data_IF_384880118089
#
_entry.id   IF_384880118089
#
_cell.length_a   1.000
_cell.length_b   1.000
_cell.length_c   1.000
_cell.angle_alpha   90.00
_cell.angle_beta   90.00
_cell.angle_gamma   90.00
#
_symmetry.space_group_name_H-M   'P 1'
#
loop_
_entity.id
_entity.type
_entity.pdbx_description
1 polymer ?
#
# COMPACT_ATOMS: atom_id res chain seq x y z
N UNK A 1 2.43 28.03 21.67
CA UNK A 1 2.71 26.58 21.07
C UNK A 1 1.55 26.28 20.14
N UNK A 2 1.52 26.01 19.08
CA UNK A 2 0.34 25.09 18.61
C UNK A 2 -0.08 24.05 19.35
N UNK A 3 -1.14 24.20 19.93
CA UNK A 3 -1.37 22.31 20.34
C UNK A 3 -1.86 21.53 19.27
N UNK A 4 -0.89 20.73 19.13
CA UNK A 4 -1.66 19.59 17.89
C UNK A 4 -2.86 18.87 18.71
N UNK A 5 -3.59 18.03 17.80
CA UNK A 5 -4.51 17.39 18.28
C UNK A 5 -4.60 16.20 16.87
N UNK A 6 -5.14 14.97 17.73
CA UNK A 6 -5.34 14.22 16.84
C UNK A 6 -6.30 14.35 15.56
N UNK A 7 -6.05 14.54 14.15
CA UNK A 7 -6.76 14.51 13.34
C UNK A 7 -6.11 15.96 12.32
N UNK A 8 -4.55 16.52 12.95
CA UNK A 8 -5.19 17.85 12.47
C UNK A 8 -3.61 17.18 11.17
N UNK A 9 -3.49 17.67 10.42
CA UNK A 9 -2.02 17.52 8.97
C UNK A 9 -0.97 18.13 9.26
N UNK A 10 -0.01 17.68 9.36
CA UNK A 10 1.22 17.78 10.11
C UNK A 10 2.40 17.11 8.90
N UNK A 11 3.47 17.94 8.65
CA UNK A 11 4.61 17.41 8.15
C UNK A 11 6.07 17.57 9.52
N UNK A 12 6.89 16.47 8.87
CA UNK A 12 8.40 16.74 9.98
C UNK A 12 8.84 17.41 9.24
N UNK A 13 9.80 18.28 10.21
CA UNK A 13 10.76 18.79 9.69
C UNK A 13 12.20 18.09 9.40
N UNK A 14 12.34 17.21 10.42
CA UNK A 14 13.28 16.59 9.92
C UNK A 14 13.79 16.01 8.69
N UNK A 15 12.42 16.08 8.06
CA UNK A 15 12.48 15.29 6.82
C UNK A 15 12.31 16.21 5.36
N UNK A 16 12.64 17.62 5.96
CA UNK A 16 11.96 18.53 4.93
C UNK A 16 10.82 19.31 4.44
N UNK A 17 9.69 18.56 5.44
CA UNK A 17 8.73 18.61 4.75
C UNK A 17 7.55 18.13 3.30
N UNK A 18 8.41 16.74 2.97
CA UNK A 18 8.64 15.89 2.34
C UNK A 18 7.14 15.30 2.16
N UNK A 19 6.16 15.05 3.42
CA UNK A 19 5.43 14.06 3.32
C UNK A 19 4.32 14.52 4.25
N UNK A 20 3.33 14.93 4.06
CA UNK A 20 1.85 15.25 4.76
C UNK A 20 1.28 14.11 5.15
N UNK A 21 0.75 14.74 6.51
CA UNK A 21 0.89 13.44 7.52
C UNK A 21 -0.70 13.66 8.14
N UNK A 22 -1.30 12.94 8.62
CA UNK A 22 -2.46 13.07 9.26
C UNK A 22 -2.11 12.38 11.05
N UNK A 23 -2.76 13.44 12.04
CA UNK A 23 -2.23 12.55 13.47
C UNK A 23 -2.96 11.71 13.69
N UNK A 24 -2.51 10.43 13.65
CA UNK A 24 -3.80 9.08 14.19
C UNK A 24 -3.88 8.92 15.45
N UNK A 25 -2.70 9.28 16.81
CA UNK A 25 -2.40 8.82 17.89
C UNK A 25 -1.24 9.91 18.37
N UNK A 26 -1.59 9.63 19.95
CA UNK A 26 -0.74 10.95 20.44
C UNK A 26 -0.69 9.79 21.74
N UNK A 27 0.82 9.56 21.97
CA UNK A 27 1.68 8.74 23.53
C UNK A 27 2.58 9.72 24.00
N UNK A 28 2.47 9.17 25.65
CA UNK A 28 3.31 9.98 26.02
C UNK A 28 4.18 8.77 27.13
N UNK A 29 5.17 9.17 26.76
CA UNK A 29 6.30 8.03 27.18
C UNK A 29 6.48 8.41 28.59
N UNK A 30 6.98 7.27 29.77
CA UNK A 30 7.19 7.14 30.93
C UNK A 30 8.41 8.40 31.29
N UNK A 31 9.34 9.01 30.54
CA UNK A 31 9.77 10.09 30.49
C UNK A 31 9.11 11.22 30.22
N UNK A 32 7.90 11.39 30.01
CA UNK A 32 7.10 12.58 29.79
C UNK A 32 7.31 12.92 28.22
N UNK A 33 8.06 12.50 27.30
CA UNK A 33 8.09 13.08 26.33
C UNK A 33 6.32 12.46 25.37
N UNK A 34 6.20 13.30 24.69
CA UNK A 34 4.84 13.06 23.52
C UNK A 34 5.23 12.55 22.28
N UNK A 35 5.52 11.47 22.13
CA UNK A 35 5.65 10.47 20.89
C UNK A 35 4.04 10.78 20.09
N UNK A 36 4.08 11.49 19.03
CA UNK A 36 2.75 11.38 17.85
C UNK A 36 2.77 10.33 16.94
N UNK A 37 1.80 10.09 16.80
CA UNK A 37 1.71 8.46 15.33
C UNK A 37 1.13 8.92 14.22
N UNK A 38 1.81 9.08 13.01
CA UNK A 38 1.36 9.73 11.82
C UNK A 38 1.11 8.75 10.90
N UNK A 39 -0.65 9.08 10.13
CA UNK A 39 -0.44 8.21 9.11
C UNK A 39 -0.31 9.07 7.73
N UNK A 40 0.57 8.89 6.95
CA UNK A 40 0.61 9.17 5.11
C UNK A 40 -0.62 9.25 4.82
N UNK A 41 -0.84 10.89 4.16
CA UNK A 41 -2.17 10.84 3.37
C UNK A 41 -1.87 10.27 1.99
N UNK A 42 -1.22 10.50 1.40
CA UNK A 42 -1.15 10.08 -0.11
C UNK A 42 -0.06 8.66 0.27
N UNK A 43 0.50 8.04 0.88
CA UNK A 43 1.57 7.12 0.61
C UNK A 43 0.90 6.53 2.52
N UNK A 44 1.02 5.09 1.64
CA UNK A 44 0.99 3.81 2.98
C UNK A 44 1.75 3.95 3.60
N UNK A 45 2.01 4.75 5.04
CA UNK A 45 3.27 4.75 5.80
C UNK A 45 2.70 5.41 7.28
N UNK A 46 3.36 4.88 7.90
CA UNK A 46 3.14 5.12 9.51
C UNK A 46 4.42 5.59 10.18
N UNK A 47 4.19 6.63 11.06
CA UNK A 47 5.65 6.96 11.26
C UNK A 47 5.43 7.40 12.88
N UNK A 48 6.16 7.03 13.61
CA UNK A 48 6.45 7.71 15.04
C UNK A 48 6.97 9.20 14.88
N UNK A 49 7.26 10.08 15.41
CA UNK A 49 7.57 11.41 15.26
C UNK A 49 7.28 12.10 17.38
N UNK A 50 8.41 12.67 17.86
CA UNK A 50 8.40 13.69 18.14
C UNK A 50 7.46 14.66 18.04
N UNK A 51 6.18 15.18 19.31
CA UNK A 51 6.12 16.70 18.50
C UNK A 51 6.86 17.91 18.18
N UNK A 52 7.85 18.45 18.65
CA UNK A 52 8.84 18.86 18.20
C UNK A 52 9.42 18.79 17.44
N UNK A 53 9.02 17.80 16.26
CA UNK A 53 9.69 17.36 14.63
C UNK A 53 8.15 17.98 14.19
N UNK A 54 7.00 18.16 14.62
CA UNK A 54 6.46 18.24 13.90
C UNK A 54 5.65 20.17 13.48
N UNK A 55 5.15 19.95 12.45
CA UNK A 55 4.76 21.28 11.93
C UNK A 55 3.50 21.31 11.53
N UNK A 56 2.45 21.91 11.80
CA UNK A 56 1.00 21.99 11.32
C UNK A 56 0.85 22.69 10.10
N UNK A 57 0.38 21.61 8.98
CA UNK A 57 -0.37 22.13 7.49
C UNK A 57 -1.39 23.01 7.69
N UNK A 58 -1.47 24.76 7.48
CA UNK A 58 -2.62 24.99 7.20
C UNK A 58 -3.22 24.76 5.63
N UNK A 59 -4.46 24.75 5.98
CA UNK A 59 -5.56 24.09 4.52
C UNK A 59 -5.08 24.95 3.10
N UNK A 60 -4.36 26.38 3.11
CA UNK A 60 -3.92 26.80 2.43
C UNK A 60 -2.67 26.41 1.63
N UNK A 61 -1.90 25.48 2.55
CA UNK A 61 -0.06 24.68 1.99
C UNK A 61 -0.59 23.00 1.29
N UNK A 62 -1.99 22.48 1.93
CA UNK A 62 -2.33 21.14 1.48
C UNK A 62 -2.10 21.24 0.01
N UNK A 63 -2.32 22.13 -0.91
CA UNK A 63 -2.28 22.14 -2.31
C UNK A 63 -0.80 22.52 -3.10
N UNK A 64 -0.30 22.76 -1.91
CA UNK A 64 1.53 22.74 -2.27
C UNK A 64 2.15 21.29 -1.90
N UNK A 65 1.03 20.46 -1.42
CA UNK A 65 1.90 19.13 -1.05
C UNK A 65 1.09 17.82 -2.25
N UNK A 66 -0.04 18.40 -2.34
CA UNK A 66 -0.79 17.23 -3.71
C UNK A 66 0.19 17.88 -4.67
N UNK A 67 0.24 19.20 -4.61
CA UNK A 67 1.02 19.35 -6.58
C UNK A 67 2.33 18.52 -6.45
N UNK A 68 2.53 18.77 -5.14
CA UNK A 68 4.47 18.04 -5.14
C UNK A 68 4.43 16.80 -5.51
N UNK A 69 3.42 16.03 -4.78
CA UNK A 69 3.65 14.52 -4.72
C UNK A 69 2.93 13.98 -6.33
N UNK A 70 1.80 15.04 -6.72
CA UNK A 70 1.12 14.65 -8.37
C UNK A 70 2.43 15.12 -8.96
N UNK A 71 3.38 15.87 -8.84
CA UNK A 71 4.37 16.12 -9.74
C UNK A 71 5.71 14.45 -10.02
N UNK A 72 5.49 14.28 -8.80
CA UNK A 72 6.41 13.24 -8.53
C UNK A 72 6.00 11.64 -9.29
N UNK A 73 4.72 11.76 -9.19
CA UNK A 73 3.79 10.84 -9.56
C UNK A 73 4.04 11.15 -11.40
N UNK A 74 3.93 12.30 -12.02
CA UNK A 74 4.18 12.51 -13.38
C UNK A 74 5.20 12.14 -13.48
N UNK A 75 6.84 12.44 -13.10
CA UNK A 75 7.60 12.07 -13.73
C UNK A 75 7.71 10.73 -12.94
N UNK A 76 7.43 10.02 -12.68
CA UNK A 76 7.96 8.30 -12.67
C UNK A 76 6.30 8.02 -14.00
N UNK A 77 5.94 7.99 -13.97
CA UNK A 77 4.21 7.90 -15.07
C UNK A 77 5.20 8.33 -16.64
N UNK A 78 5.78 9.50 -16.74
CA UNK A 78 6.43 9.61 -18.40
C UNK A 78 8.27 9.00 -18.26
N UNK A 79 8.69 8.39 -17.47
CA UNK A 79 9.59 7.74 -17.46
C UNK A 79 9.14 6.19 -17.43
N UNK A 80 8.07 5.60 -17.11
CA UNK A 80 7.20 4.40 -17.36
C UNK A 80 6.98 4.51 -18.61
N UNK A 81 6.46 5.51 -19.13
CA UNK A 81 5.73 5.67 -20.63
C UNK A 81 7.24 5.55 -21.78
N UNK A 82 7.47 6.52 -21.22
CA UNK A 82 9.06 6.69 -22.46
C UNK A 82 9.52 5.17 -22.91
N UNK A 83 9.77 4.27 -21.66
CA UNK A 83 10.00 3.20 -21.65
C UNK A 83 9.28 2.01 -22.31
N UNK A 84 7.82 2.23 -22.27
CA UNK A 84 6.98 1.81 -23.10
C UNK A 84 7.27 2.08 -24.99
N UNK A 85 7.29 3.26 -25.03
CA UNK A 85 7.29 3.53 -26.19
C UNK A 85 8.12 3.20 -26.91
N UNK A 86 9.55 3.16 -26.22
CA UNK A 86 11.21 2.56 -26.93
C UNK A 86 11.11 0.68 -26.82
N UNK A 87 10.22 0.27 -26.10
CA UNK A 87 9.87 -1.16 -26.70
C UNK A 87 8.96 -1.37 -27.34
N UNK A 88 7.68 -0.70 -27.84
CA UNK A 88 6.46 -0.96 -28.84
C UNK A 88 7.15 -0.58 -29.84
N UNK A 89 8.64 0.45 -30.42
CA UNK A 89 9.26 0.87 -31.14
C UNK A 89 9.98 -0.38 -31.92
N UNK A 90 10.37 -1.34 -31.25
CA UNK A 90 11.02 -2.60 -31.27
C UNK A 90 10.38 -3.89 -32.03
N UNK A 91 8.90 -4.14 -31.89
CA UNK A 91 8.36 -4.97 -31.84
C UNK A 91 7.02 -4.82 -33.02
N UNK A 92 6.60 -5.94 -33.95
CA UNK A 92 6.31 -6.28 -35.05
C UNK A 92 4.25 -6.86 -34.51
N UNK A 93 4.66 -6.72 -33.16
CA UNK A 93 3.42 -7.67 -32.59
C UNK A 93 2.72 -6.35 -31.31
N UNK A 94 1.28 -6.94 -31.36
CA UNK A 94 0.36 -5.76 -30.59
C UNK A 94 0.46 -6.85 -29.05
N UNK A 95 0.96 -5.98 -28.04
CA UNK A 95 1.14 -5.96 -26.41
C UNK A 95 -0.63 -5.56 -26.24
N UNK A 96 -1.31 -6.92 -25.58
CA UNK A 96 -2.15 -6.46 -24.94
C UNK A 96 -2.04 -6.15 -23.54
N UNK A 97 -2.61 -4.97 -23.00
CA UNK A 97 -2.13 -4.43 -21.65
C UNK A 97 -2.79 -5.72 -20.83
N UNK A 98 -2.70 -6.40 -19.91
CA UNK A 98 -3.06 -7.26 -19.02
C UNK A 98 -4.00 -6.49 -17.78
N UNK A 99 -4.92 -7.50 -18.02
CA UNK A 99 -6.04 -6.99 -16.74
C UNK A 99 -5.97 -6.87 -15.44
N UNK A 100 -5.88 -6.27 -14.27
CA UNK A 100 -5.41 -5.78 -12.70
C UNK A 100 -6.77 -5.91 -11.48
N UNK A 101 -7.06 -7.16 -11.09
CA UNK A 101 -8.37 -6.63 -9.93
C UNK A 101 -7.01 -6.41 -8.55
N UNK A 102 -7.48 -5.37 -8.25
CA UNK A 102 -6.74 -4.75 -6.71
C UNK A 102 -7.68 -4.44 -5.68
N UNK A 103 -7.76 -5.52 -4.98
CA UNK A 103 -8.39 -5.52 -4.00
C UNK A 103 -7.74 -5.01 -2.34
N UNK A 104 -8.44 -3.89 -1.93
CA UNK A 104 -7.69 -3.00 -0.64
C UNK A 104 -8.53 -2.59 0.36
N UNK A 105 -8.44 -3.22 1.47
CA UNK A 105 -8.89 -3.13 2.97
C UNK A 105 -9.11 -1.67 3.26
N UNK A 106 -7.81 -0.91 2.30
CA UNK A 106 -8.06 1.13 3.11
C UNK A 106 -8.64 1.88 1.65
N UNK A 107 -9.75 1.91 1.37
CA UNK A 107 -10.57 2.61 0.44
C UNK A 107 -9.72 4.26 -0.47
N UNK A 108 -9.01 5.35 1.27
CA UNK A 108 -8.18 6.72 0.31
C UNK A 108 -7.27 5.60 -0.41
N UNK A 109 -6.01 4.68 0.58
CA UNK A 109 -5.06 4.22 -0.39
C UNK A 109 -5.39 3.35 -2.24
N UNK A 110 -7.05 2.80 -1.66
CA UNK A 110 -7.27 2.13 -3.42
C UNK A 110 -7.36 3.21 -4.39
N UNK A 111 -8.18 4.63 -4.13
CA UNK A 111 -8.35 5.25 -4.72
C UNK A 111 -7.22 6.77 -5.23
N UNK A 112 -5.81 6.45 -4.85
CA UNK A 112 -4.29 6.84 -4.98
C UNK A 112 -3.96 5.95 -6.09
N UNK A 113 -3.80 4.72 -6.23
CA UNK A 113 -3.57 3.81 -6.57
C UNK A 113 -4.50 3.33 -7.90
N UNK A 114 -5.62 3.79 -8.03
CA UNK A 114 -6.72 3.76 -9.14
C UNK A 114 -6.73 4.93 -10.14
N UNK A 115 -6.35 6.43 -9.45
CA UNK A 115 -5.87 7.38 -9.93
C UNK A 115 -4.64 7.16 -11.17
N UNK A 116 -3.52 6.83 -10.58
CA UNK A 116 -1.68 5.85 -11.38
C UNK A 116 -2.43 5.12 -12.41
N UNK A 117 -3.19 4.01 -12.00
CA UNK A 117 -3.51 3.06 -12.82
C UNK A 117 -3.86 3.59 -14.02
N UNK A 118 -4.70 4.63 -13.95
CA UNK A 118 -5.62 5.47 -14.64
C UNK A 118 -4.81 6.33 -15.64
N UNK A 119 -3.92 6.85 -15.23
CA UNK A 119 -2.81 7.33 -16.17
C UNK A 119 -2.26 6.88 -17.15
N UNK A 120 -1.64 5.37 -16.01
CA UNK A 120 -1.07 4.66 -17.32
C UNK A 120 -1.30 3.67 -18.26
N UNK A 121 -2.93 4.10 -18.38
CA UNK A 121 -3.30 3.57 -18.93
C UNK A 121 -4.06 1.85 -18.76
N UNK A 122 -3.53 1.76 -17.62
CA UNK A 122 -3.81 -0.21 -17.48
C UNK A 122 -5.47 -0.10 -17.45
N UNK A 123 -6.33 -1.44 -17.51
CA UNK A 123 -7.25 -2.14 -17.31
C UNK A 123 -7.29 -2.80 -16.07
N UNK A 124 -8.23 -1.90 -14.95
CA UNK A 124 -8.09 -2.13 -13.62
C UNK A 124 -9.40 -2.14 -13.13
N UNK A 125 -9.75 -3.06 -11.92
CA UNK A 125 -10.85 -3.28 -11.40
C UNK A 125 -10.48 -3.39 -9.83
N UNK A 126 -10.71 -1.98 -9.02
CA UNK A 126 -10.20 -1.39 -7.92
C UNK A 126 -11.75 -2.23 -6.91
N UNK A 127 -11.52 -2.69 -5.57
CA UNK A 127 -12.73 -3.26 -4.70
C UNK A 127 -12.00 -2.95 -3.50
N UNK A 128 -12.79 -2.03 -2.46
CA UNK A 128 -12.40 -1.69 -1.27
C UNK A 128 -13.50 -3.43 -0.28
N UNK A 129 -12.26 -4.06 0.15
CA UNK A 129 -12.74 -5.31 0.91
C UNK A 129 -11.67 -5.35 1.97
N UNK A 130 -12.34 -5.43 3.21
CA UNK A 130 -11.84 -5.49 4.30
C UNK A 130 -10.59 -6.85 4.66
N UNK A 131 -9.79 -6.76 5.08
CA UNK A 131 -8.66 -7.73 4.90
C UNK A 131 -9.13 -9.22 5.23
N UNK A 132 -10.03 -9.27 6.48
CA UNK A 132 -10.80 -10.65 6.57
C UNK A 132 -12.00 -11.37 5.48
N UNK A 133 -12.23 -9.99 4.91
CA UNK A 133 -13.47 -10.63 3.57
C UNK A 133 -12.69 -11.09 2.18
N UNK A 134 -11.68 -10.44 2.39
CA UNK A 134 -10.40 -10.71 1.35
C UNK A 134 -10.98 -12.63 0.76
N UNK A 135 -10.14 -13.07 1.61
CA UNK A 135 -10.33 -14.54 1.51
C UNK A 135 -11.68 -15.22 1.06
N UNK A 136 -12.65 -14.43 1.16
CA UNK A 136 -14.13 -14.97 0.92
C UNK A 136 -14.63 -14.28 -0.51
N UNK A 137 -14.17 -13.71 -0.74
CA UNK A 137 -14.69 -12.57 -2.16
C UNK A 137 -13.87 -13.03 -2.89
N UNK A 138 -12.35 -13.22 -2.80
CA UNK A 138 -11.35 -13.27 -4.00
C UNK A 138 -11.63 -14.49 -5.16
N UNK A 139 -12.72 -15.29 -4.89
CA UNK A 139 -12.76 -16.64 -6.07
C UNK A 139 -14.16 -16.20 -6.76
N UNK A 140 -15.04 -15.36 -6.50
CA UNK A 140 -15.94 -15.00 -7.20
C UNK A 140 -15.57 -13.81 -7.95
N UNK A 141 -14.48 -13.21 -7.56
CA UNK A 141 -14.06 -11.96 -8.19
C UNK A 141 -13.42 -12.20 -9.06
N UNK A 142 -12.44 -13.33 -9.20
CA UNK A 142 -11.46 -14.01 -10.42
C UNK A 142 -12.74 -14.58 -10.93
N UNK A 143 -13.43 -15.16 -11.36
CA UNK A 143 -14.16 -15.73 -11.60
C UNK A 143 -15.21 -15.19 -12.58
N UNK A 144 -15.82 -13.41 -12.23
CA UNK A 144 -16.14 -12.78 -13.06
C UNK A 144 -15.01 -11.54 -13.41
N UNK A 145 -14.07 -11.03 -13.10
CA UNK A 145 -13.77 -10.45 -13.79
C UNK A 145 -12.25 -10.81 -14.68
N UNK A 146 -11.83 -12.33 -14.46
CA UNK A 146 -10.67 -12.73 -15.40
C UNK A 146 -9.83 -11.56 -15.25
N UNK A 147 -8.92 -11.56 -13.92
CA UNK A 147 -7.54 -10.70 -14.12
C UNK A 147 -6.51 -11.29 -15.19
N UNK A 148 -5.19 -10.78 -15.21
CA UNK A 148 -4.26 -11.70 -15.62
C UNK A 148 -3.41 -11.03 -13.69
N UNK A 149 -3.62 -10.46 -13.44
CA UNK A 149 -2.49 -9.45 -12.19
C UNK A 149 -3.77 -9.16 -11.48
N UNK A 150 -3.71 -10.21 -9.99
CA UNK A 150 -4.39 -9.82 -8.50
C UNK A 150 -3.67 -9.42 -7.55
N UNK A 151 -3.96 -7.85 -7.44
CA UNK A 151 -3.27 -7.09 -5.96
C UNK A 151 -4.34 -7.43 -4.67
N UNK A 152 -3.78 -7.84 -3.48
CA UNK A 152 -4.16 -8.08 -2.34
C UNK A 152 -3.49 -7.02 -1.35
N UNK A 153 -3.94 -5.91 -0.96
CA UNK A 153 -3.65 -5.06 -0.05
C UNK A 153 -4.14 -4.88 0.93
N UNK A 154 -3.76 -4.00 2.47
CA UNK A 154 -4.65 -3.51 3.48
C UNK A 154 -3.63 -3.05 4.25
N UNK A 155 -4.10 -2.85 5.32
CA UNK A 155 -3.17 -2.91 7.00
C UNK A 155 -2.59 -4.17 7.72
N UNK A 156 -1.53 -4.72 7.73
CA UNK A 156 -0.84 -5.54 8.50
C UNK A 156 -0.01 -4.61 10.09
N UNK A 157 -0.10 -6.00 10.60
CA UNK A 157 1.58 -5.15 11.74
C UNK A 157 1.60 -6.39 12.41
N UNK A 158 2.99 -6.57 12.84
CA UNK A 158 3.26 -7.67 13.99
C UNK A 158 2.61 -6.89 15.69
N UNK A 159 2.35 -7.90 15.96
CA UNK A 159 1.56 -7.50 17.23
C UNK A 159 2.79 -7.41 18.31
N UNK A 160 2.25 -6.43 19.18
CA UNK A 160 3.72 -6.31 20.24
C UNK A 160 3.64 -6.88 21.37
N UNK A 161 4.63 -7.28 21.65
CA UNK A 161 4.81 -8.22 22.71
C UNK A 161 5.68 -10.00 22.44
N UNK A 162 5.29 -10.38 21.20
CA UNK A 162 5.66 -11.68 20.25
C UNK A 162 6.85 -11.28 20.21
N UNK A 163 7.58 -12.41 20.00
CA UNK A 163 8.91 -13.18 19.54
C UNK A 163 8.86 -14.07 17.83
N UNK A 164 7.99 -14.52 18.03
CA UNK A 164 7.75 -15.29 16.76
C UNK A 164 7.51 -15.09 15.58
N UNK A 165 8.36 -14.63 15.06
CA UNK A 165 7.95 -14.15 13.87
C UNK A 165 7.59 -15.19 12.34
N UNK A 166 7.69 -16.49 13.06
CA UNK A 166 7.26 -17.30 12.26
C UNK A 166 5.82 -17.59 12.63
N UNK A 167 5.06 -17.27 13.37
CA UNK A 167 3.83 -17.26 13.67
C UNK A 167 2.48 -16.21 13.05
N UNK A 168 1.98 -16.51 12.12
CA UNK A 168 0.98 -15.49 11.54
C UNK A 168 0.17 -15.15 12.29
N UNK A 169 -0.10 -16.08 13.85
CA UNK A 169 -1.15 -15.55 14.31
C UNK A 169 -0.65 -14.23 15.10
N UNK A 170 0.81 -13.86 15.04
CA UNK A 170 1.20 -13.03 15.94
C UNK A 170 1.52 -11.89 15.15
N UNK A 171 0.33 -11.90 13.53
CA UNK A 171 0.29 -10.95 12.87
C UNK A 171 -1.36 -9.68 12.93
N UNK A 172 -1.52 -9.20 12.60
CA UNK A 172 -2.85 -8.45 12.96
C UNK A 172 -3.96 -9.69 11.79
N UNK A 173 -3.11 -9.33 10.19
CA UNK A 173 -3.85 -9.57 8.99
C UNK A 173 -3.39 -10.49 8.09
N UNK A 174 -1.95 -10.53 8.43
CA UNK A 174 -1.11 -11.82 7.66
C UNK A 174 -1.65 -12.62 7.62
N UNK A 175 -2.48 -13.53 7.92
CA UNK A 175 -3.20 -15.15 7.87
C UNK A 175 -4.23 -14.73 6.93
N UNK A 176 -4.94 -13.47 6.96
CA UNK A 176 -6.00 -13.10 5.42
C UNK A 176 -5.25 -13.10 4.53
N UNK A 177 -3.89 -12.21 4.30
CA UNK A 177 -3.64 -12.26 3.08
C UNK A 177 -2.99 -13.82 2.55
N UNK A 178 -2.54 -14.63 2.78
CA UNK A 178 -1.88 -15.96 3.06
C UNK A 178 -3.40 -16.73 2.53
N UNK A 179 -4.33 -16.82 3.21
CA UNK A 179 -5.63 -17.57 2.64
C UNK A 179 -6.26 -17.06 1.37
N UNK A 180 -6.37 -15.44 1.27
CA UNK A 180 -6.69 -14.89 0.06
C UNK A 180 -5.95 -15.66 -0.97
N UNK A 181 -4.61 -15.03 -0.59
CA UNK A 181 -3.30 -15.87 -1.95
C UNK A 181 -3.57 -17.54 -2.22
N UNK A 182 -3.82 -18.00 -1.26
CA UNK A 182 -4.23 -19.63 -1.19
C UNK A 182 -5.75 -20.14 -1.88
N UNK A 183 -6.58 -19.31 -1.32
CA UNK A 183 -7.97 -19.48 -2.33
C UNK A 183 -8.27 -18.76 -3.92
N UNK A 184 -7.02 -17.72 -4.35
CA UNK A 184 -6.42 -17.63 -5.48
C UNK A 184 -5.57 -18.67 -6.21
N UNK A 185 -4.87 -19.16 -5.41
CA UNK A 185 -3.98 -20.22 -6.21
C UNK A 185 -5.25 -21.68 -6.37
N UNK A 186 -5.96 -22.04 -5.72
CA UNK A 186 -7.20 -22.82 -5.86
C UNK A 186 -7.81 -22.36 -7.04
N UNK A 187 -8.21 -21.33 -7.74
CA UNK A 187 -8.37 -21.13 -9.17
C UNK A 187 -7.23 -21.13 -10.06
N UNK A 188 -6.06 -20.35 -10.13
CA UNK A 188 -5.49 -20.41 -10.98
C UNK A 188 -4.11 -20.96 -10.31
N UNK A 189 -4.02 -22.03 -9.83
CA UNK A 189 -2.49 -22.63 -9.99
C UNK A 189 -1.16 -21.95 -10.65
N UNK A 190 -1.30 -21.98 -11.83
CA UNK A 190 -0.07 -21.36 -12.38
C UNK A 190 0.24 -19.79 -12.36
N UNK A 191 1.92 -19.96 -11.58
CA UNK A 191 2.14 -17.95 -11.38
C UNK A 191 2.55 -17.30 -12.60
N UNK A 192 2.42 -17.71 -13.55
CA UNK A 192 2.79 -17.36 -14.78
C UNK A 192 1.27 -16.77 -15.40
N UNK A 193 0.18 -17.58 -15.36
CA UNK A 193 -1.13 -17.11 -15.63
C UNK A 193 -1.55 -16.53 -15.09
N UNK A 194 -2.00 -16.22 -13.14
CA UNK A 194 -2.48 -15.04 -12.90
C UNK A 194 -0.97 -14.40 -11.59
N UNK A 195 -0.32 -13.65 -11.95
CA UNK A 195 0.27 -12.86 -11.15
C UNK A 195 -0.05 -12.21 -9.64
N UNK A 196 0.18 -12.55 -8.75
CA UNK A 196 0.13 -11.96 -6.98
C UNK A 196 0.51 -10.93 -6.71
N UNK A 197 0.47 -9.98 -6.25
CA UNK A 197 1.11 -8.92 -5.52
C UNK A 197 0.32 -9.02 -4.27
N UNK A 198 0.78 -9.51 -3.03
CA UNK A 198 0.19 -9.53 -1.10
C UNK A 198 0.99 -8.56 -0.44
N UNK A 199 -0.14 -8.04 0.34
CA UNK A 199 0.28 -8.16 1.35
C UNK A 199 0.41 -6.45 2.13
N UNK A 200 0.48 -5.78 3.37
CA UNK A 200 0.82 -4.70 3.97
C UNK A 200 2.04 -4.39 4.90
N UNK A 201 2.42 -3.23 5.17
CA UNK A 201 3.15 -3.17 6.18
C UNK A 201 3.77 -4.29 7.57
N UNK A 202 5.01 -4.69 7.48
CA UNK A 202 5.09 -5.23 8.71
C UNK A 202 4.42 -7.27 8.35
N UNK A 203 4.14 -7.36 7.36
CA UNK A 203 3.59 -9.08 7.13
C UNK A 203 4.07 -9.76 7.06
N UNK A 204 3.46 -10.93 6.93
CA UNK A 204 4.18 -12.28 7.65
C UNK A 204 5.06 -12.52 5.80
N UNK A 205 6.08 -11.59 5.17
CA UNK A 205 6.46 -11.61 4.28
C UNK A 205 6.82 -13.52 3.47
N UNK A 206 7.59 -14.18 4.37
CA UNK A 206 7.93 -14.97 3.60
C UNK A 206 7.10 -16.32 3.66
N UNK A 207 5.25 -16.35 4.44
CA UNK A 207 4.81 -17.33 4.27
C UNK A 207 3.69 -16.66 3.07
N UNK A 208 3.28 -15.25 3.05
CA UNK A 208 2.78 -14.81 1.88
C UNK A 208 3.44 -15.61 0.57
N UNK A 209 5.06 -15.43 0.43
CA UNK A 209 5.34 -16.31 -0.63
C UNK A 209 5.26 -17.63 -0.74
N UNK A 210 5.35 -18.51 0.19
CA UNK A 210 5.12 -19.47 0.33
C UNK A 210 3.65 -20.17 -0.12
N UNK A 211 2.97 -19.42 0.33
CA UNK A 211 1.40 -19.52 0.02
C UNK A 211 0.98 -19.43 -1.85
N UNK A 212 1.73 -19.17 -2.51
CA UNK A 212 1.79 -18.91 -3.81
C UNK A 212 1.87 -17.38 -4.19
N UNK A 213 2.11 -16.58 -3.71
CA UNK A 213 2.12 -15.20 -4.16
C UNK A 213 3.38 -14.98 -5.09
N UNK A 214 3.32 -13.89 -6.25
CA UNK A 214 4.80 -14.03 -6.83
C UNK A 214 6.11 -12.60 -6.40
N UNK A 215 4.41 -11.79 -5.85
CA UNK A 215 5.37 -10.82 -4.97
C UNK A 215 4.70 -10.54 -3.30
N UNK A 216 5.49 -10.00 -2.50
CA UNK A 216 5.01 -9.73 -0.99
C UNK A 216 5.37 -8.66 -0.82
N UNK A 217 4.89 -7.59 0.24
CA UNK A 217 5.39 -6.64 0.94
C UNK A 217 5.93 -6.76 1.91
N UNK A 218 6.98 -6.45 2.57
CA UNK A 218 7.87 -6.36 3.81
C UNK A 218 8.91 -7.39 3.64
N UNK A 219 9.77 -7.38 3.04
CA UNK A 219 11.00 -8.28 2.72
C UNK A 219 11.80 -7.59 4.44
N UNK A 220 11.96 -8.27 5.25
CA UNK A 220 12.73 -7.85 6.69
C UNK A 220 12.03 -7.23 7.40
N UNK A 221 10.48 -7.03 7.22
CA UNK A 221 9.59 -6.89 8.61
C UNK A 221 9.91 -5.34 8.41
N UNK A 222 10.56 -4.62 7.64
CA UNK A 222 10.57 -3.06 8.07
C UNK A 222 9.28 -1.91 7.26
N UNK A 223 9.04 -1.02 7.96
CA UNK A 223 8.34 -0.11 7.40
C UNK A 223 8.85 0.52 6.05
N UNK A 224 8.14 0.16 5.29
CA UNK A 224 8.38 0.72 4.14
C UNK A 224 7.22 1.40 3.15
N UNK A 225 8.03 2.43 2.27
CA UNK A 225 7.11 3.34 1.14
C UNK A 225 6.51 2.90 0.20
N UNK A 226 5.11 2.33 0.27
CA UNK A 226 4.69 1.45 -1.10
C UNK A 226 3.97 2.89 -1.50
N UNK A 227 3.60 2.76 -2.61
CA UNK A 227 2.09 2.80 -3.69
C UNK A 227 2.46 1.31 -4.39
N UNK A 228 1.45 0.45 -4.77
CA UNK A 228 1.51 -0.83 -5.28
C UNK A 228 0.90 -0.46 -6.35
#
# INVERSE_FOLDING_TARGET
MMNLRIGDLVARRSYGFDILFKIIDMIETFHKEKIVILKGVDLRIIADSPEKDLYRISLKKIDSFTRSFEKKIEKTIDKIMKKRNEKDEKKDYFIKSGKVLHLDGDKEYLDVCLKVYKQLEIDVVGKQIGEEEQPKAVLELLQTYGPDILVITGHDGFLKGHKDFKNADNYKNSRHFIETVKQARKYEPSMDDLVIFAGGCQSYYEEILNAGANFASSPHRVLMEWIV
#
